data_IF_158422100220
#
_entry.id   IF_158422100220
#
_cell.length_a   1.000
_cell.length_b   1.000
_cell.length_c   1.000
_cell.angle_alpha   90.00
_cell.angle_beta   90.00
_cell.angle_gamma   90.00
#
_symmetry.space_group_name_H-M   'P 1'
#
loop_
_entity.id
_entity.type
_entity.pdbx_description
1 polymer ?
#
# COMPACT_ATOMS: atom_id res chain seq x y z
N UNK A 1 -0.48 -8.70 -20.00
CA UNK A 1 -0.85 -7.76 -18.66
C UNK A 1 -0.65 -9.20 -17.51
N UNK A 2 0.28 -9.87 -17.23
CA UNK A 2 0.69 -10.89 -16.68
C UNK A 2 0.77 -9.86 -14.85
N UNK A 3 0.87 -8.84 -14.55
CA UNK A 3 0.93 -8.16 -14.03
C UNK A 3 -0.07 -8.01 -12.52
N UNK A 4 -1.39 -8.28 -12.77
CA UNK A 4 -2.29 -8.79 -12.17
C UNK A 4 -2.94 -9.86 -11.67
N UNK A 5 -2.32 -10.53 -10.88
CA UNK A 5 -2.35 -11.85 -10.76
C UNK A 5 -1.93 -11.73 -9.14
N UNK A 6 -2.70 -12.37 -8.58
CA UNK A 6 -2.14 -12.75 -6.85
C UNK A 6 -1.12 -13.65 -6.89
N UNK A 7 -1.05 -14.48 -7.81
CA UNK A 7 0.42 -15.51 -7.40
C UNK A 7 1.54 -14.93 -8.21
N UNK A 8 1.12 -13.95 -9.24
CA UNK A 8 2.20 -13.32 -9.65
C UNK A 8 2.82 -12.37 -8.87
N UNK A 9 1.98 -11.69 -8.05
CA UNK A 9 2.62 -10.14 -7.17
C UNK A 9 2.98 -11.10 -6.31
N UNK A 10 2.13 -12.16 -5.51
CA UNK A 10 3.12 -13.13 -4.37
C UNK A 10 4.80 -13.30 -4.88
N UNK A 11 4.89 -13.89 -6.19
CA UNK A 11 6.24 -13.88 -6.54
C UNK A 11 7.16 -12.70 -6.10
N UNK A 12 6.58 -11.64 -6.54
CA UNK A 12 7.06 -10.72 -7.00
C UNK A 12 7.79 -10.12 -5.27
N UNK A 13 6.89 -9.99 -4.46
CA UNK A 13 6.93 -9.38 -3.01
C UNK A 13 7.82 -10.14 -2.26
N UNK A 14 8.08 -11.35 -2.99
CA UNK A 14 9.27 -12.38 -2.37
C UNK A 14 10.58 -12.31 -3.04
N UNK A 15 10.48 -11.37 -3.73
CA UNK A 15 12.13 -10.49 -4.16
C UNK A 15 12.84 -10.08 -2.99
N UNK A 16 13.79 -9.99 -3.50
CA UNK A 16 14.83 -9.14 -2.49
C UNK A 16 14.93 -7.54 -3.09
N UNK A 17 14.40 -6.93 -1.61
CA UNK A 17 14.55 -5.44 -1.35
C UNK A 17 13.00 -5.12 -2.82
N UNK A 18 12.16 -5.43 -2.76
CA UNK A 18 10.81 -4.88 -3.32
C UNK A 18 10.00 -4.23 -2.09
N UNK A 19 9.68 -2.96 -2.62
CA UNK A 19 9.38 -1.93 -1.49
C UNK A 19 7.56 -1.79 -1.53
N UNK A 20 6.53 -2.17 -1.19
CA UNK A 20 5.02 -2.05 -1.34
C UNK A 20 5.10 -0.84 -1.30
N UNK A 21 3.90 -0.10 -1.50
CA UNK A 21 3.11 1.06 -1.43
C UNK A 21 2.05 0.66 -1.66
N UNK A 22 1.23 1.29 -0.43
CA UNK A 22 -0.24 0.92 -0.42
C UNK A 22 -0.99 2.25 -0.58
N UNK A 23 -2.37 2.46 -1.15
CA UNK A 23 -3.28 3.43 -0.71
C UNK A 23 -4.20 2.72 -0.09
N UNK A 24 -4.53 3.06 1.02
CA UNK A 24 -4.97 2.45 2.30
C UNK A 24 -5.78 2.45 2.16
N UNK A 25 -7.03 3.40 2.31
CA UNK A 25 -8.43 3.47 2.18
C UNK A 25 -8.94 3.08 0.92
N UNK A 26 -8.60 2.66 -0.49
CA UNK A 26 -9.04 2.28 -1.66
C UNK A 26 -8.98 0.68 -1.46
N UNK A 27 -7.85 -0.04 -0.57
CA UNK A 27 -7.65 -1.43 -0.39
C UNK A 27 -8.88 -1.26 0.88
N UNK A 28 -8.56 -1.14 2.17
CA UNK A 28 -9.31 -1.53 3.61
C UNK A 28 -10.94 -1.10 3.39
N UNK A 29 -11.37 -0.20 1.90
CA UNK A 29 -12.61 -0.09 2.20
C UNK A 29 -13.05 -1.47 1.06
N UNK A 30 -12.20 -2.03 0.42
CA UNK A 30 -13.22 -3.15 -0.30
C UNK A 30 -12.27 -4.64 0.72
N UNK A 31 -12.05 -4.19 1.19
CA UNK A 31 -11.20 -5.52 2.71
C UNK A 31 -12.32 -5.88 3.68
N UNK A 32 -12.41 -4.85 4.15
CA UNK A 32 -12.77 -4.23 5.51
C UNK A 32 -14.29 -3.21 6.26
N UNK A 33 -15.00 -2.81 4.45
CA UNK A 33 -16.71 -2.04 4.44
C UNK A 33 -17.07 -2.27 5.66
N UNK A 34 -17.41 -2.91 6.61
CA UNK A 34 -17.98 -3.05 7.61
C UNK A 34 -17.50 -2.54 8.96
N UNK A 35 -16.12 -2.39 8.57
CA UNK A 35 -15.64 -1.60 9.75
C UNK A 35 -15.47 0.17 10.01
N UNK A 36 -15.58 0.67 10.98
CA UNK A 36 -15.15 2.11 10.98
C UNK A 36 -13.41 2.70 10.23
N UNK A 37 -13.28 3.41 10.17
CA UNK A 37 -11.88 3.99 9.46
C UNK A 37 -11.04 3.62 10.34
N UNK A 38 -11.22 3.47 11.81
CA UNK A 38 -9.93 3.12 12.15
C UNK A 38 -9.71 1.92 12.40
N UNK A 39 -10.77 0.87 12.32
CA UNK A 39 -10.77 -0.42 12.66
C UNK A 39 -10.71 -0.91 11.19
N UNK A 40 -10.74 -0.25 10.09
CA UNK A 40 -9.99 -0.13 8.44
C UNK A 40 -8.92 -0.50 8.63
N UNK A 41 -8.01 0.80 8.86
CA UNK A 41 -6.73 1.25 9.09
C UNK A 41 -5.99 -0.20 10.54
N UNK A 42 -6.69 -0.59 11.20
CA UNK A 42 -6.25 -1.02 12.47
C UNK A 42 -6.05 -2.91 11.70
N UNK A 43 -7.15 -3.22 10.16
CA UNK A 43 -7.47 -4.70 10.44
C UNK A 43 -6.45 -4.73 9.01
N UNK A 44 -6.45 -3.71 8.09
CA UNK A 44 -5.07 -2.99 7.07
C UNK A 44 -3.61 -3.68 7.46
N UNK A 45 -3.24 -2.86 8.69
CA UNK A 45 -2.07 -2.67 9.15
C UNK A 45 -1.85 -4.09 9.47
N UNK A 46 -2.78 -4.77 10.47
CA UNK A 46 -1.89 -6.48 10.92
C UNK A 46 -2.30 -6.99 9.57
N UNK A 47 -3.04 -6.80 8.69
CA UNK A 47 -2.72 -7.97 7.42
C UNK A 47 -1.45 -7.70 6.62
N UNK A 48 -1.16 -6.09 6.77
CA UNK A 48 0.35 -6.17 5.91
C UNK A 48 1.65 -6.64 6.92
N UNK A 49 1.78 -6.45 7.85
CA UNK A 49 2.62 -6.90 9.20
C UNK A 49 2.59 -8.58 9.18
N UNK A 50 1.48 -9.25 8.84
CA UNK A 50 1.76 -10.60 8.17
C UNK A 50 2.11 -10.69 6.97
N UNK A 51 1.87 -9.93 6.10
CA UNK A 51 2.56 -9.86 4.55
C UNK A 51 3.99 -9.80 4.92
N UNK A 52 4.62 -8.67 5.48
CA UNK A 52 5.58 -8.51 5.73
C UNK A 52 6.81 -9.64 6.08
N UNK A 53 5.64 -10.37 7.04
CA UNK A 53 6.66 -11.31 8.01
C UNK A 53 7.02 -12.46 7.17
N UNK A 54 6.22 -12.58 6.30
CA UNK A 54 6.36 -14.15 5.01
C UNK A 54 6.76 -13.42 3.95
N UNK A 55 7.25 -12.41 3.17
CA UNK A 55 7.94 -11.22 2.22
C UNK A 55 9.23 -10.94 2.26
N UNK A 56 9.01 -10.72 3.38
CA UNK A 56 10.34 -9.77 3.79
C UNK A 56 10.31 -8.14 3.46
N UNK A 57 9.32 -8.30 2.38
CA UNK A 57 9.33 -7.26 1.65
C UNK A 57 8.71 -5.61 2.64
N UNK A 58 9.39 -4.60 2.72
CA UNK A 58 8.86 -3.26 3.15
C UNK A 58 7.80 -2.64 2.85
N UNK A 59 6.80 -1.98 3.53
CA UNK A 59 5.73 -1.69 3.32
C UNK A 59 5.20 -0.29 3.53
N UNK A 60 4.81 0.63 2.68
CA UNK A 60 4.39 1.97 3.09
C UNK A 60 3.18 2.11 3.17
N UNK A 61 2.71 2.26 4.00
CA UNK A 61 0.95 2.37 4.40
C UNK A 61 0.24 3.62 3.92
N UNK A 62 -0.48 4.29 3.09
CA UNK A 62 -0.60 5.63 2.55
C UNK A 62 -1.87 6.20 2.99
N UNK A 63 -2.71 6.93 4.12
CA UNK A 63 -3.94 7.39 4.19
C UNK A 63 -4.40 8.69 3.69
N UNK A 64 -5.41 9.07 3.34
CA UNK A 64 -6.02 10.69 3.43
C UNK A 64 -6.14 10.53 5.36
N UNK A 65 -5.36 11.69 5.03
CA UNK A 65 -5.08 12.28 6.76
C UNK A 65 -6.07 13.20 7.07
N UNK A 66 -6.73 13.66 6.17
CA UNK A 66 -8.17 14.12 6.66
C UNK A 66 -9.35 14.00 8.28
N UNK A 67 -8.52 14.54 9.05
CA UNK A 67 -9.20 14.32 10.65
C UNK A 67 -8.65 13.28 11.68
N UNK A 68 -7.36 13.26 11.15
CA UNK A 68 -6.24 12.48 12.16
C UNK A 68 -5.14 13.10 12.99
N UNK A 69 -5.46 14.39 13.25
CA UNK A 69 -4.27 14.88 14.24
C UNK A 69 -4.13 13.97 15.41
N UNK A 70 -3.15 13.60 16.17
CA UNK A 70 -2.84 12.97 17.22
C UNK A 70 -2.40 11.37 17.16
N UNK A 71 -3.34 10.81 15.96
CA UNK A 71 -3.23 9.15 16.58
C UNK A 71 -2.22 8.54 16.58
N UNK A 72 -2.05 8.64 17.98
CA UNK A 72 -0.18 7.31 17.88
C UNK A 72 -0.42 5.97 17.03
N UNK A 73 -0.28 5.63 16.11
CA UNK A 73 -0.71 4.60 15.68
C UNK A 73 0.70 3.45 16.07
N UNK A 74 0.01 2.20 16.35
CA UNK A 74 1.30 0.94 16.76
C UNK A 74 2.20 0.92 15.94
N UNK A 75 2.78 0.92 16.36
CA UNK A 75 4.36 0.09 15.68
C UNK A 75 4.29 -1.40 14.97
N UNK A 76 4.36 -1.05 14.18
CA UNK A 76 4.09 -2.21 13.12
C UNK A 76 5.67 -2.58 12.43
N UNK A 77 5.89 -4.12 12.64
CA UNK A 77 7.36 -4.61 12.21
C UNK A 77 7.01 -4.53 10.86
N UNK A 78 8.52 -3.91 9.74
CA UNK A 78 7.98 -3.79 8.18
C UNK A 78 6.89 -2.62 7.46
N UNK A 79 6.09 -2.17 7.99
CA UNK A 79 5.27 -1.13 7.92
C UNK A 79 5.26 0.14 8.23
N UNK A 80 5.44 0.80 7.22
CA UNK A 80 5.24 2.24 7.69
C UNK A 80 4.15 2.60 7.39
N UNK A 81 3.30 3.67 8.68
CA UNK A 81 1.85 4.27 7.94
C UNK A 81 2.46 5.76 7.49
N UNK A 82 1.76 6.46 6.62
CA UNK A 82 1.81 8.05 6.20
C UNK A 82 0.29 8.18 6.19
N UNK A 83 -0.13 9.93 7.11
CA UNK A 83 -0.99 9.78 6.62
C UNK A 83 -0.84 11.13 5.57
N UNK A 84 -1.56 11.70 4.42
CA UNK A 84 -1.38 12.76 3.68
C UNK A 84 -1.44 14.15 4.73
N UNK A 85 -1.11 15.37 4.27
CA UNK A 85 -1.12 17.05 4.70
C UNK A 85 -2.75 17.61 5.03
N UNK A 86 -3.20 18.11 5.27
CA UNK A 86 -4.54 18.83 5.12
C UNK A 86 -4.66 19.44 3.68
N UNK A 87 -5.36 19.03 2.92
CA UNK A 87 -5.41 19.65 1.67
C UNK A 87 -4.65 18.88 0.90
N UNK A 88 -3.72 17.82 1.22
CA UNK A 88 -3.46 16.87 0.08
C UNK A 88 -3.88 15.87 -0.17
N UNK A 89 -4.00 15.24 -1.39
CA UNK A 89 -4.38 13.78 -1.73
C UNK A 89 -3.42 12.86 -1.48
N UNK A 90 -4.20 11.84 -0.59
CA UNK A 90 -3.39 10.12 -0.70
C UNK A 90 -2.54 10.16 -2.18
N UNK A 91 -3.87 10.35 -3.05
CA UNK A 91 -2.79 10.04 -4.32
C UNK A 91 -1.19 10.58 -4.76
N UNK A 92 -1.58 12.09 -4.19
CA UNK A 92 -0.17 12.82 -4.55
C UNK A 92 1.08 12.09 -3.65
N UNK A 93 0.83 11.59 -2.17
CA UNK A 93 1.50 11.32 -1.09
C UNK A 93 1.96 9.66 -1.86
N UNK A 94 1.36 8.90 -2.19
CA UNK A 94 1.65 7.46 -2.74
C UNK A 94 2.50 7.71 -3.95
N UNK A 95 2.52 8.72 -5.44
CA UNK A 95 3.68 8.73 -5.70
C UNK A 95 4.20 9.75 -5.65
N UNK A 96 5.05 10.65 -4.94
CA UNK A 96 5.95 10.96 -3.95
C UNK A 96 6.75 10.02 -3.07
N UNK A 97 6.21 9.10 -2.36
CA UNK A 97 6.76 7.73 -1.46
C UNK A 97 7.78 7.21 -2.66
N UNK A 98 6.58 6.73 -4.01
CA UNK A 98 7.35 5.97 -5.08
C UNK A 98 8.91 7.04 -5.40
N UNK A 99 8.48 8.18 -5.87
CA UNK A 99 9.60 9.08 -6.27
C UNK A 99 10.66 9.32 -4.96
N UNK A 100 10.69 9.44 -3.88
CA UNK A 100 11.47 8.99 -3.00
C UNK A 100 12.39 8.28 -3.10
N UNK A 101 12.13 6.88 -3.56
CA UNK A 101 13.11 5.69 -3.38
C UNK A 101 14.06 5.62 -4.12
N UNK A 102 15.11 4.98 -4.25
CA UNK A 102 16.35 4.58 -5.16
C UNK A 102 15.16 4.06 -6.71
N UNK A 103 16.21 4.38 -8.06
CA UNK A 103 15.34 3.78 -8.64
C UNK A 103 15.97 2.34 -8.79
N UNK A 104 16.89 1.70 -8.08
CA UNK A 104 17.10 0.74 -8.32
C UNK A 104 16.27 -0.51 -7.11
N UNK A 105 15.45 0.14 -6.75
CA UNK A 105 14.45 -1.06 -5.66
C UNK A 105 13.30 -1.00 -6.20
N UNK A 106 13.04 -2.05 -6.78
CA UNK A 106 11.46 -2.28 -7.58
C UNK A 106 10.46 -1.86 -6.59
N UNK A 107 9.63 -1.27 -7.20
CA UNK A 107 8.26 -0.03 -6.35
C UNK A 107 6.98 -1.03 -6.90
N UNK A 108 6.01 -1.74 -5.77
CA UNK A 108 4.94 -2.01 -5.94
C UNK A 108 4.03 -1.28 -5.59
N UNK A 109 3.07 -0.56 -6.38
CA UNK A 109 1.96 0.24 -5.91
C UNK A 109 0.72 -0.66 -6.07
N UNK A 110 -0.06 -0.64 -5.04
CA UNK A 110 -1.24 -1.51 -5.18
C UNK A 110 -2.52 0.06 -4.56
N UNK A 111 -3.37 0.25 -6.16
CA UNK A 111 -4.16 0.85 -5.48
C UNK A 111 -5.14 0.89 -7.29
N UNK A 112 -6.80 0.68 -7.45
CA UNK A 112 -7.47 0.69 -8.16
C UNK A 112 -7.97 1.81 -8.62
N UNK A 113 -7.12 2.96 -8.39
CA UNK A 113 -7.07 4.57 -8.78
C UNK A 113 -6.51 4.14 -10.57
N UNK A 114 -7.31 4.80 -11.50
CA UNK A 114 -6.49 5.29 -12.72
C UNK A 114 -5.73 6.24 -12.90
N UNK A 115 -6.08 7.12 -12.03
CA UNK A 115 -5.00 8.74 -12.60
C UNK A 115 -3.09 7.87 -11.08
N UNK A 116 -3.78 7.71 -10.14
CA UNK A 116 -2.62 7.44 -8.98
C UNK A 116 -1.65 6.25 -10.01
N UNK A 117 -2.62 5.12 -10.65
CA UNK A 117 -1.63 4.06 -11.88
C UNK A 117 -1.01 4.56 -12.54
N UNK A 118 -1.32 5.56 -13.64
CA UNK A 118 -1.17 6.40 -14.34
C UNK A 118 0.27 7.20 -14.03
N UNK A 119 0.41 7.87 -12.92
CA UNK A 119 1.45 8.49 -12.56
C UNK A 119 2.19 7.63 -11.67
N UNK A 120 2.18 6.59 -10.44
CA UNK A 120 3.00 5.48 -10.17
C UNK A 120 3.61 4.73 -11.48
N UNK A 121 3.20 4.50 -12.64
CA UNK A 121 3.93 3.80 -13.44
C UNK A 121 5.17 4.49 -14.20
N UNK A 122 4.66 5.84 -14.03
CA UNK A 122 5.74 6.96 -14.96
C UNK A 122 6.63 7.19 -14.08
N UNK A 123 6.53 7.24 -12.76
CA UNK A 123 7.30 6.97 -11.90
C UNK A 123 8.69 5.56 -11.93
N UNK A 124 8.24 4.98 -12.33
CA UNK A 124 8.60 3.47 -12.83
C UNK A 124 8.13 2.14 -11.93
N UNK A 125 7.29 2.44 -10.99
CA UNK A 125 6.56 1.29 -9.82
C UNK A 125 5.73 0.62 -11.56
N UNK A 126 5.88 -0.38 -10.47
CA UNK A 126 4.63 -1.79 -10.98
C UNK A 126 3.08 -1.60 -10.10
N UNK A 127 2.62 -1.21 -10.80
CA UNK A 127 0.75 -0.89 -10.47
C UNK A 127 -0.07 -2.37 -10.34
N UNK A 128 -0.69 -2.80 -9.30
CA UNK A 128 -1.30 -3.94 -9.25
C UNK A 128 -2.55 -3.23 -8.51
N UNK A 129 -3.76 -4.09 -8.73
CA UNK A 129 -5.50 -3.85 -8.29
C UNK A 129 -5.21 -4.34 -6.67
N UNK A 130 -6.24 -3.27 -6.15
CA UNK A 130 -6.42 -3.30 -4.35
C UNK A 130 -7.02 -5.04 -4.11
N UNK A 131 -8.03 -5.29 -5.20
CA UNK A 131 -8.58 -7.11 -5.37
C UNK A 131 -7.42 -7.88 -5.24
N UNK A 132 -6.29 -7.90 -6.00
CA UNK A 132 -4.79 -8.54 -6.12
C UNK A 132 -4.25 -8.42 -4.92
N UNK A 133 -4.12 -7.61 -4.30
CA UNK A 133 -3.19 -7.15 -3.14
C UNK A 133 -4.25 -8.04 -1.76
N UNK A 134 -5.73 -7.85 -1.94
CA UNK A 134 -6.50 -8.55 -0.91
C UNK A 134 -6.07 -10.04 -1.29
N UNK A 135 -6.04 -10.27 -1.91
CA UNK A 135 -5.84 -12.13 -2.64
C UNK A 135 -5.19 -12.43 -1.93
N UNK A 136 -3.97 -11.80 -2.19
CA UNK A 136 -2.36 -11.92 -1.35
C UNK A 136 -2.53 -12.13 0.25
N UNK A 137 -2.84 -10.70 0.70
CA UNK A 137 -3.39 -10.71 2.00
C UNK A 137 -4.47 -11.86 2.78
N UNK A 138 -5.01 -12.57 1.91
CA UNK A 138 -6.22 -13.53 2.47
C UNK A 138 -4.64 -14.71 2.06
N UNK A 139 -4.36 -14.95 1.56
CA UNK A 139 -3.73 -16.41 1.14
C UNK A 139 -2.59 -16.55 2.15
#
# INVERSE_FOLDING_TARGET
>A
MVADSPEALAAVLRSTRVVLVVDGYNVSMMGWSDADLAGQRDALGAALERLHTRTRCDVTLVFDGAGIEGVRQPRRPGVRVVFSAEGEEADRVVVREVGTLSKKVPVVVASSDAEVRADAEREGALVVSSATLLSVLRS
#
